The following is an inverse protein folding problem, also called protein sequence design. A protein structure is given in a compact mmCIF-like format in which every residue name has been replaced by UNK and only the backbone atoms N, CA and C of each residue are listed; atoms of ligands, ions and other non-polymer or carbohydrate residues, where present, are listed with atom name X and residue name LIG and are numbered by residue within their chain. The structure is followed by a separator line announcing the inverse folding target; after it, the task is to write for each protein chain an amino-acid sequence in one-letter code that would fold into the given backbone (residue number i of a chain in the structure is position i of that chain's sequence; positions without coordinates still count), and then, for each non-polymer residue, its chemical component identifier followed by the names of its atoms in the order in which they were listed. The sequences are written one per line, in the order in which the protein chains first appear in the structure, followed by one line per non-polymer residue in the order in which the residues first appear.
data_IF_428474478002
#
_entry.id   IF_428474478002
#
_cell.length_a   1.000
_cell.length_b   1.000
_cell.length_c   1.000
_cell.angle_alpha   90.00
_cell.angle_beta   90.00
_cell.angle_gamma   90.00
#
_symmetry.space_group_name_H-M   'P 1'
#
loop_
_entity.id
_entity.type
_entity.pdbx_description
1 polymer ?
#
# COMPACT_ATOMS: atom_id res chain seq x y z
N UNK A 1 -37.76 -9.86 5.15
CA UNK A 1 -35.87 -9.57 4.68
C UNK A 1 -35.75 -8.81 3.51
N UNK A 2 -36.14 -7.45 3.52
CA UNK A 2 -36.19 -6.58 2.12
C UNK A 2 -34.87 -6.35 1.65
N UNK A 3 -34.07 -7.53 1.00
CA UNK A 3 -33.00 -6.80 0.86
C UNK A 3 -32.73 -5.18 0.03
N UNK A 4 -31.76 -4.21 0.55
CA UNK A 4 -31.37 -2.82 -0.01
C UNK A 4 -30.36 -3.20 -1.00
N UNK A 5 -30.56 -4.80 -2.17
CA UNK A 5 -29.75 -4.67 -3.44
C UNK A 5 -29.93 -3.81 -4.22
N UNK A 6 -29.38 -2.69 -4.91
CA UNK A 6 -29.90 -2.02 -5.76
C UNK A 6 -29.95 -0.26 -5.93
N UNK A 7 -30.38 -0.30 -4.46
CA UNK A 7 -30.34 1.28 -3.83
C UNK A 7 -28.83 1.86 -4.19
N UNK A 8 -28.37 3.15 -4.92
CA UNK A 8 -27.72 3.59 -4.29
C UNK A 8 -27.45 4.40 -3.35
N UNK A 9 -26.36 4.15 -2.18
CA UNK A 9 -26.15 4.42 -0.93
C UNK A 9 -25.50 6.23 -0.99
N UNK A 10 -25.81 7.13 -1.11
CA UNK A 10 -25.67 8.03 -1.32
C UNK A 10 -24.53 8.85 -0.32
N UNK A 11 -24.46 7.99 1.01
CA UNK A 11 -24.09 8.25 2.07
C UNK A 11 -21.64 7.75 1.49
N UNK A 12 -22.18 6.10 1.15
CA UNK A 12 -21.13 5.79 0.79
C UNK A 12 -20.49 6.13 -0.72
N UNK A 13 -21.38 6.79 -1.27
CA UNK A 13 -20.39 7.24 -2.78
C UNK A 13 -19.94 8.85 -2.17
N UNK A 14 -20.64 9.25 -1.32
CA UNK A 14 -19.81 10.76 -0.88
C UNK A 14 -18.51 10.23 0.06
N UNK A 15 -18.35 9.64 0.70
CA UNK A 15 -17.31 8.86 1.69
C UNK A 15 -16.11 8.26 0.50
N UNK A 16 -16.47 7.70 -1.04
CA UNK A 16 -15.64 7.18 -1.80
C UNK A 16 -15.03 8.34 -2.57
N UNK A 17 -15.86 9.37 -2.58
CA UNK A 17 -15.81 10.73 -3.65
C UNK A 17 -14.53 11.65 -2.83
N UNK A 18 -15.07 11.51 -1.59
CA UNK A 18 -14.02 12.48 -0.65
C UNK A 18 -12.94 11.97 -0.22
N UNK A 19 -12.64 10.90 -0.46
CA UNK A 19 -11.40 10.17 0.21
C UNK A 19 -11.00 10.11 -1.25
N UNK A 20 -10.86 9.70 -2.59
CA UNK A 20 -10.40 10.48 -3.91
C UNK A 20 -10.18 11.42 -3.79
N UNK A 21 -11.12 12.38 -3.56
CA UNK A 21 -10.69 14.17 -3.35
C UNK A 21 -9.29 14.65 -2.53
N UNK A 22 -9.41 13.89 -1.08
CA UNK A 22 -7.86 14.14 -0.35
C UNK A 22 -6.92 13.53 -1.05
N UNK A 23 -6.89 11.87 -1.50
CA UNK A 23 -5.62 11.43 -1.87
C UNK A 23 -5.17 12.62 -3.30
N UNK A 24 -6.36 12.89 -4.16
CA UNK A 24 -5.52 13.28 -5.38
C UNK A 24 -5.06 14.85 -4.55
N UNK A 25 -5.95 15.89 -4.01
CA UNK A 25 -4.99 16.77 -3.14
C UNK A 25 -3.73 17.05 -2.86
N UNK A 26 -3.76 15.78 -1.84
CA UNK A 26 -2.59 15.13 -0.79
C UNK A 26 -1.28 15.17 -2.36
N UNK A 27 -1.73 14.10 -3.10
CA UNK A 27 -0.66 14.29 -4.41
C UNK A 27 -0.79 14.94 -5.25
N UNK A 28 -1.20 15.96 -5.74
CA UNK A 28 -1.24 16.74 -6.21
C UNK A 28 -0.09 18.09 -5.32
N UNK A 29 -0.41 18.50 -3.98
CA UNK A 29 0.57 19.32 -2.73
C UNK A 29 1.82 18.42 -3.11
N UNK A 30 2.33 17.72 -2.77
CA UNK A 30 3.13 16.73 -2.91
C UNK A 30 4.13 16.80 -4.34
N UNK A 31 3.41 16.85 -5.74
CA UNK A 31 4.12 16.90 -6.99
C UNK A 31 4.37 18.24 -7.11
N UNK A 32 3.56 19.41 -6.62
CA UNK A 32 3.89 20.57 -6.94
C UNK A 32 5.45 21.19 -5.94
N UNK A 33 5.93 20.48 -5.06
CA UNK A 33 7.17 20.35 -4.39
C UNK A 33 8.32 19.75 -4.93
N UNK A 34 8.54 18.98 -5.84
CA UNK A 34 9.55 18.08 -6.35
C UNK A 34 10.02 18.89 -7.63
N UNK A 35 10.99 19.39 -7.34
CA UNK A 35 11.33 20.35 -8.56
C UNK A 35 12.84 19.53 -8.74
N UNK A 36 13.04 18.30 -8.85
CA UNK A 36 14.43 17.71 -9.09
C UNK A 36 14.14 16.23 -9.14
N UNK A 37 15.01 15.68 -10.20
CA UNK A 37 14.99 13.94 -10.19
C UNK A 37 15.39 13.44 -9.44
N UNK A 38 16.57 14.00 -8.33
CA UNK A 38 16.96 13.61 -6.56
C UNK A 38 15.79 13.92 -5.81
N UNK A 39 15.01 15.11 -5.96
CA UNK A 39 13.89 14.69 -5.21
C UNK A 39 12.80 13.88 -5.54
N UNK A 40 12.66 13.54 -6.70
CA UNK A 40 11.83 12.70 -7.20
C UNK A 40 11.75 11.59 -6.85
N UNK A 41 13.31 10.56 -6.78
CA UNK A 41 13.51 9.13 -6.68
C UNK A 41 13.82 9.18 -5.05
N UNK A 42 14.40 9.76 -4.59
CA UNK A 42 15.20 10.04 -2.69
C UNK A 42 14.36 10.58 -2.24
N UNK A 43 13.54 11.51 -2.40
CA UNK A 43 13.06 12.31 -1.95
C UNK A 43 13.99 13.30 -1.23
N UNK A 44 15.25 13.73 -1.84
CA UNK A 44 16.43 14.35 -1.05
C UNK A 44 16.73 13.95 0.37
N UNK A 45 16.60 12.40 0.57
CA UNK A 45 17.03 11.89 1.62
C UNK A 45 16.43 12.32 2.95
N UNK A 46 15.33 13.08 2.82
CA UNK A 46 14.83 13.89 4.21
C UNK A 46 13.62 12.51 4.55
N UNK A 47 13.48 11.52 4.30
CA UNK A 47 12.37 10.70 4.33
C UNK A 47 13.02 9.66 5.94
N UNK A 48 12.21 9.88 7.09
CA UNK A 48 12.71 8.89 8.68
C UNK A 48 12.02 7.49 7.96
N UNK A 49 13.13 6.56 8.67
CA UNK A 49 12.88 5.19 8.64
C UNK A 49 11.63 4.80 8.70
N UNK A 50 10.33 5.38 9.84
CA UNK A 50 8.92 5.48 9.77
C UNK A 50 8.33 5.66 8.88
N UNK A 51 8.36 6.78 8.03
CA UNK A 51 7.37 7.27 7.16
C UNK A 51 7.76 5.85 5.98
N UNK A 52 8.96 5.97 5.55
CA UNK A 52 9.45 5.20 4.84
C UNK A 52 8.37 3.79 5.07
N UNK A 53 8.69 2.88 6.11
CA UNK A 53 8.06 1.76 6.78
C UNK A 53 6.46 1.87 6.63
N UNK A 54 6.01 3.01 6.64
CA UNK A 54 4.30 3.29 6.49
C UNK A 54 4.53 3.15 5.07
N UNK A 55 5.18 3.94 4.19
CA UNK A 55 4.68 3.83 2.94
C UNK A 55 4.69 2.26 2.26
N UNK A 56 5.89 1.78 2.56
CA UNK A 56 6.15 0.49 2.11
C UNK A 56 5.10 -0.94 2.73
N UNK A 57 4.13 -0.48 3.87
CA UNK A 57 3.30 -1.34 4.20
C UNK A 57 2.19 -0.73 3.85
N UNK A 58 2.35 0.08 3.15
CA UNK A 58 1.14 0.91 2.45
C UNK A 58 0.63 0.01 0.94
N UNK A 59 1.77 0.26 0.41
CA UNK A 59 2.01 -0.41 -1.33
C UNK A 59 2.01 -1.96 -1.16
N UNK A 60 2.47 -2.44 0.33
CA UNK A 60 2.51 -4.41 0.26
C UNK A 60 0.69 -4.55 0.53
N UNK A 61 -0.32 -3.54 1.22
CA UNK A 61 -1.51 -3.57 0.81
C UNK A 61 -2.02 -2.90 0.04
N UNK A 62 -2.47 -4.04 -1.18
CA UNK A 62 -2.83 -4.22 -2.60
C UNK A 62 -4.45 -4.28 -2.31
N UNK A 63 -5.32 -3.77 -2.83
CA UNK A 63 -7.07 -4.40 -2.95
C UNK A 63 -6.96 -6.13 -3.60
N UNK A 64 -5.93 -6.83 -4.55
CA UNK A 64 -5.59 -7.80 -5.03
C UNK A 64 -5.30 -8.94 -3.63
N UNK A 65 -4.22 -8.41 -2.99
CA UNK A 65 -4.21 -8.99 -1.76
C UNK A 65 -4.77 -9.13 -0.46
N UNK A 66 -5.76 -8.66 -0.18
CA UNK A 66 -7.18 -7.65 0.28
C UNK A 66 -8.29 -9.03 -0.23
N UNK A 67 -8.51 -8.87 -1.27
CA UNK A 67 -9.50 -9.73 -1.92
C UNK A 67 -9.09 -10.95 -2.24
N UNK A 68 -7.76 -11.19 -2.47
CA UNK A 68 -7.02 -12.34 -3.21
C UNK A 68 -7.11 -13.69 -1.34
N UNK A 69 -6.55 -13.34 -0.38
CA UNK A 69 -6.82 -13.78 0.76
C UNK A 69 -7.68 -13.67 1.66
N UNK A 70 -8.53 -13.00 1.74
CA UNK A 70 -9.95 -13.05 1.80
C UNK A 70 -10.83 -14.22 1.25
N UNK A 71 -10.79 -13.84 -0.14
CA UNK A 71 -11.88 -15.20 -0.98
C UNK A 71 -11.07 -16.62 -0.95
N UNK A 72 -9.46 -17.11 -0.42
CA UNK A 72 -8.73 -17.91 -0.34
C UNK A 72 -9.39 -18.71 0.84
N UNK A 73 -9.75 -17.61 1.78
CA UNK A 73 -9.89 -18.24 3.18
C UNK A 73 -11.46 -18.55 2.66
N UNK A 74 -12.17 -17.51 2.65
CA UNK A 74 -13.93 -17.84 2.26
C UNK A 74 -14.21 -19.50 1.37
N UNK A 75 -12.59 -20.25 0.87
CA UNK A 75 -13.23 -20.81 -0.53
C UNK A 75 -12.34 -22.12 1.02
N UNK A 76 -11.09 -21.75 1.38
CA UNK A 76 -10.27 -23.27 1.93
C UNK A 76 -10.41 -22.88 3.73
N UNK A 77 -11.48 -21.88 3.91
CA UNK A 77 -11.42 -22.21 5.50
C UNK A 77 -10.23 -21.92 6.56
N UNK A 78 -10.00 -22.21 7.34
CA UNK A 78 -8.82 -22.26 8.23
C UNK A 78 -6.98 -22.23 7.54
N UNK A 79 -7.09 -23.27 6.77
CA UNK A 79 -5.83 -23.37 6.03
C UNK A 79 -5.23 -22.71 5.41
N UNK A 80 -6.64 -21.07 4.57
CA UNK A 80 -6.17 -20.18 3.92
C UNK A 80 -5.50 -19.10 4.66
N UNK A 81 -5.57 -18.91 6.17
CA UNK A 81 -4.80 -18.41 6.87
C UNK A 81 -3.68 -18.42 6.65
N UNK A 82 -3.01 -19.48 6.35
CA UNK A 82 -1.96 -20.45 6.89
C UNK A 82 -0.76 -19.35 5.17
N UNK A 83 -1.97 -19.40 4.36
CA UNK A 83 -1.10 -18.53 3.12
C UNK A 83 -0.85 -16.70 3.46
N UNK A 84 -2.29 -16.64 4.54
CA UNK A 84 -1.97 -15.40 4.64
C UNK A 84 -0.66 -14.93 5.83
N UNK A 85 -0.27 -15.89 6.65
CA UNK A 85 0.95 -15.58 7.65
C UNK A 85 2.19 -15.53 6.89
N UNK A 86 2.37 -16.39 5.59
CA UNK A 86 3.24 -16.92 4.36
C UNK A 86 3.39 -14.98 4.07
N UNK A 87 2.07 -14.74 3.58
CA UNK A 87 2.24 -13.89 2.71
C UNK A 87 2.84 -12.59 3.69
N UNK A 88 2.24 -12.62 4.92
CA UNK A 88 2.79 -11.07 5.72
C UNK A 88 4.11 -11.41 6.70
N UNK A 89 5.00 -12.73 6.33
CA UNK A 89 5.98 -12.70 6.83
C UNK A 89 7.12 -12.67 5.87
N UNK A 90 6.50 -12.78 4.78
CA UNK A 90 7.50 -13.02 3.83
C UNK A 90 7.99 -11.47 3.47
N UNK A 91 7.25 -10.35 3.71
CA UNK A 91 7.73 -9.03 3.34
C UNK A 91 9.04 -8.95 4.02
N UNK A 92 9.19 -8.84 5.06
CA UNK A 92 10.63 -8.60 5.98
C UNK A 92 11.49 -9.58 6.03
N UNK A 93 11.23 -10.20 4.90
CA UNK A 93 12.26 -11.24 4.94
C UNK A 93 12.57 -10.91 3.44
N UNK A 94 12.47 -10.19 2.60
CA UNK A 94 13.05 -10.16 1.31
C UNK A 94 13.49 -8.67 1.89
N UNK A 95 12.68 -7.81 2.61
CA UNK A 95 13.44 -6.64 3.13
C UNK A 95 14.45 -6.69 3.82
N UNK A 96 14.80 -7.64 4.60
CA UNK A 96 16.17 -7.22 4.71
C UNK A 96 17.63 -8.08 4.40
N UNK A 97 16.91 -9.17 3.33
CA UNK A 97 18.20 -10.17 2.80
C UNK A 97 18.23 -9.90 1.00
N UNK A 98 17.31 -9.28 0.47
CA UNK A 98 17.44 -8.76 -0.68
C UNK A 98 17.25 -7.08 -0.38
N UNK A 99 16.54 -6.14 -0.01
CA UNK A 99 16.20 -4.84 -0.50
C UNK A 99 17.48 -4.04 0.43
N UNK A 100 17.57 -4.24 1.71
CA UNK A 100 18.99 -3.70 2.48
C UNK A 100 20.10 -3.56 2.10
N UNK A 101 20.73 -5.39 1.55
CA UNK A 101 21.92 -5.32 1.02
C UNK A 101 22.06 -4.22 -0.16
N UNK A 102 20.95 -4.44 -1.33
CA UNK A 102 20.90 -4.05 -2.60
C UNK A 102 20.95 -2.39 -2.20
N UNK A 103 20.02 -1.26 -0.90
CA UNK A 103 20.39 -0.29 -0.79
C UNK A 103 21.50 0.34 -0.66
N UNK A 104 22.15 -1.05 0.36
CA UNK A 104 23.52 -0.54 0.75
C UNK A 104 25.02 -0.58 -0.25
N UNK A 105 24.84 -1.36 -1.61
CA UNK A 105 25.41 -1.42 -2.40
C UNK A 105 25.33 -0.11 -3.14
N UNK A 106 24.56 0.88 -3.07
CA UNK A 106 24.73 2.54 -3.40
C UNK A 106 24.36 2.72 -5.01
N UNK A 107 24.16 1.33 -6.24
CA UNK A 107 23.98 1.31 -7.41
C UNK A 107 22.86 1.67 -8.27
N UNK A 108 21.66 1.51 -7.66
CA UNK A 108 20.32 1.44 -7.56
C UNK A 108 19.27 2.79 -7.22
N UNK A 109 19.71 2.96 -6.07
CA UNK A 109 19.51 4.43 -5.37
C UNK A 109 20.06 5.79 -5.61
N UNK A 110 19.75 6.72 -6.52
CA UNK A 110 20.32 8.13 -6.64
C UNK A 110 20.42 8.76 -5.28
#
# INVERSE_FOLDING_TARGET
MTSALGRPHPLAIGFFLLFIAVTLAITWWAARRTHTTSHFYAAGHTITGFQNGLALAGDYMSAASFLGIAGLVSLSGFDGLIYSTGWLVGWPVVLFLIAEPLRNLGKYTF
#
